data_IF_056017276185
#
_entry.id   IF_056017276185
#
_cell.length_a   1.000
_cell.length_b   1.000
_cell.length_c   1.000
_cell.angle_alpha   90.00
_cell.angle_beta   90.00
_cell.angle_gamma   90.00
#
_symmetry.space_group_name_H-M   'P 1'
#
loop_
_entity.id
_entity.type
_entity.pdbx_description
1 polymer ?
#
# COMPACT_ATOMS: atom_id res chain seq x y z
N UNK A 1 5.55 12.91 -32.24
CA UNK A 1 4.85 12.25 -31.29
C UNK A 1 5.92 11.49 -30.45
N UNK A 2 5.69 12.00 -29.06
CA UNK A 2 6.40 11.93 -27.95
C UNK A 2 5.32 10.06 -27.31
N UNK A 3 6.05 8.87 -27.62
CA UNK A 3 5.65 8.29 -27.05
C UNK A 3 5.88 8.15 -25.45
N UNK A 4 4.93 8.06 -24.10
CA UNK A 4 4.80 8.02 -23.30
C UNK A 4 5.26 6.55 -22.77
N UNK A 5 6.40 6.52 -22.88
CA UNK A 5 6.83 4.90 -22.08
C UNK A 5 6.03 4.68 -20.79
N UNK A 6 5.28 3.57 -20.66
CA UNK A 6 4.24 2.87 -19.45
C UNK A 6 5.38 3.19 -18.68
N UNK A 7 4.93 3.64 -17.69
CA UNK A 7 5.82 4.00 -16.13
C UNK A 7 6.06 2.26 -15.83
N UNK A 8 7.70 2.07 -15.63
CA UNK A 8 8.24 0.65 -16.11
C UNK A 8 8.14 0.47 -14.37
N UNK A 9 8.19 1.00 -13.21
CA UNK A 9 8.16 0.86 -12.05
C UNK A 9 6.72 2.04 -10.98
N UNK A 10 6.65 1.19 -10.18
CA UNK A 10 5.88 2.14 -9.24
C UNK A 10 6.66 2.65 -7.96
N UNK A 11 6.69 3.84 -7.46
CA UNK A 11 7.36 4.53 -6.87
C UNK A 11 6.75 4.40 -5.45
N UNK A 12 7.13 2.94 -4.84
CA UNK A 12 5.94 3.23 -2.81
C UNK A 12 6.30 4.25 -2.23
N UNK A 13 7.42 4.89 -2.54
CA UNK A 13 7.31 6.33 -1.39
C UNK A 13 6.09 7.47 -2.01
N UNK A 14 5.40 7.33 -3.02
CA UNK A 14 4.96 8.27 -2.90
C UNK A 14 3.66 7.88 -2.79
N UNK A 15 2.57 8.53 -2.34
CA UNK A 15 1.03 8.18 -2.03
C UNK A 15 0.38 7.62 -3.08
N UNK A 16 0.68 7.77 -4.26
CA UNK A 16 -0.25 7.02 -5.56
C UNK A 16 0.48 5.68 -5.58
N UNK A 17 1.87 5.59 -5.49
CA UNK A 17 2.29 4.20 -5.42
C UNK A 17 2.02 3.58 -4.32
N UNK A 18 1.81 3.58 -3.73
CA UNK A 18 2.14 2.91 -2.14
C UNK A 18 0.06 2.48 -2.18
N UNK A 19 -0.49 3.24 -2.43
CA UNK A 19 -2.14 2.96 -2.56
C UNK A 19 -2.76 2.09 -4.02
N UNK A 20 -1.54 2.39 -4.79
CA UNK A 20 -1.24 1.54 -5.95
C UNK A 20 -1.54 -0.31 -5.71
N UNK A 21 -0.42 -0.01 -4.83
CA UNK A 21 -0.07 -1.72 -4.15
C UNK A 21 -0.51 -2.07 -3.22
N UNK A 22 -1.05 -1.16 -2.06
CA UNK A 22 -1.70 -1.76 -0.81
C UNK A 22 -3.20 -1.19 -0.52
N UNK A 23 -3.51 -0.34 -1.24
CA UNK A 23 -4.75 0.28 -0.93
C UNK A 23 -6.40 -0.32 -1.78
N UNK A 24 -6.09 -1.61 -1.87
CA UNK A 24 -7.15 -2.75 -2.29
C UNK A 24 -7.62 -3.45 -1.32
N UNK A 25 -8.51 -4.44 -1.10
CA UNK A 25 -8.92 -4.94 -0.03
C UNK A 25 -7.87 -6.33 -0.52
N UNK A 26 -7.83 -6.96 -1.71
CA UNK A 26 -6.98 -8.26 -1.97
C UNK A 26 -5.51 -8.45 -1.86
N UNK A 27 -4.93 -6.76 -1.38
CA UNK A 27 -3.86 -6.71 -1.27
C UNK A 27 -3.43 -6.23 0.20
N UNK A 28 -4.69 -6.46 0.65
CA UNK A 28 -4.38 -5.90 2.46
C UNK A 28 -3.42 -6.61 3.16
N UNK A 29 -3.48 -8.16 3.05
CA UNK A 29 -2.43 -9.37 3.42
C UNK A 29 -1.15 -8.74 3.24
N UNK A 30 -0.90 -8.34 2.17
CA UNK A 30 0.30 -7.96 1.55
C UNK A 30 1.04 -6.72 2.49
N UNK A 31 0.00 -5.97 2.95
CA UNK A 31 0.20 -5.02 3.15
C UNK A 31 0.43 -4.82 5.05
N UNK A 32 -0.11 -5.80 5.59
CA UNK A 32 0.26 -6.17 7.21
C UNK A 32 1.78 -7.22 6.87
N UNK A 33 2.02 -8.06 5.83
CA UNK A 33 2.99 -8.55 6.10
C UNK A 33 3.93 -7.53 5.69
N UNK A 34 3.96 -6.77 4.75
CA UNK A 34 5.03 -5.36 5.29
C UNK A 34 5.36 -4.76 5.94
N UNK A 35 3.97 -4.35 6.88
CA UNK A 35 4.25 -3.51 8.21
C UNK A 35 4.34 -4.36 8.94
N UNK A 36 4.52 -5.63 8.95
CA UNK A 36 4.98 -6.42 10.43
C UNK A 36 6.45 -6.63 9.84
N UNK A 37 7.03 -6.23 8.35
CA UNK A 37 8.49 -6.76 8.78
C UNK A 37 9.26 -5.61 9.76
N UNK A 38 8.64 -4.31 9.64
CA UNK A 38 8.96 -3.03 10.00
C UNK A 38 8.72 -3.46 11.80
N UNK A 39 7.99 -4.09 12.21
CA UNK A 39 7.55 -4.20 13.57
C UNK A 39 7.95 -5.15 14.45
N UNK A 40 8.00 -5.32 15.69
CA UNK A 40 8.97 -5.97 16.74
C UNK A 40 8.02 -7.30 16.88
N UNK A 41 7.85 -8.45 17.35
CA UNK A 41 7.10 -9.28 17.20
C UNK A 41 5.79 -8.97 18.54
N UNK A 42 5.80 -8.72 19.29
CA UNK A 42 4.88 -8.07 20.42
C UNK A 42 3.58 -7.07 19.78
N UNK A 43 4.16 -6.35 18.39
CA UNK A 43 3.06 -4.86 18.06
C UNK A 43 2.67 -5.47 16.47
N UNK A 44 3.04 -7.01 16.35
CA UNK A 44 2.72 -7.49 15.02
C UNK A 44 1.29 -7.52 14.43
N UNK A 45 1.00 -6.73 13.50
CA UNK A 45 -0.70 -6.19 13.20
C UNK A 45 -1.16 -7.91 12.67
N UNK A 46 -2.53 -7.89 13.00
CA UNK A 46 -3.75 -9.48 12.84
C UNK A 46 -4.34 -8.40 11.61
N UNK A 47 -4.83 -7.30 11.74
CA UNK A 47 -6.04 -6.59 10.68
C UNK A 47 -5.54 -5.20 10.59
N UNK A 48 -6.04 -4.45 9.65
CA UNK A 48 -6.06 -2.96 9.28
C UNK A 48 -7.28 -2.69 8.17
N UNK A 49 -8.13 -1.34 8.59
CA UNK A 49 -9.13 -1.16 7.99
C UNK A 49 -8.48 0.18 7.10
N UNK A 50 -8.87 -0.09 6.08
CA UNK A 50 -8.84 1.40 5.10
C UNK A 50 -10.18 2.26 5.67
N UNK A 51 -9.13 3.64 6.00
CA UNK A 51 -10.27 4.62 6.13
C UNK A 51 -10.66 5.39 5.26
N UNK A 52 -11.76 5.60 4.92
CA UNK A 52 -12.20 6.67 3.70
C UNK A 52 -12.24 7.74 4.29
N UNK A 53 -11.64 9.43 3.58
CA UNK A 53 -11.84 10.27 4.23
C UNK A 53 -13.35 10.73 3.82
N UNK A 54 -13.55 10.39 3.08
CA UNK A 54 -15.32 10.99 2.43
C UNK A 54 -16.38 10.49 3.51
N UNK A 55 -16.13 9.42 4.81
CA UNK A 55 -17.15 9.10 5.78
C UNK A 55 -16.71 9.49 7.05
N UNK A 56 -15.97 10.97 7.19
CA UNK A 56 -15.30 11.54 8.20
C UNK A 56 -16.03 12.74 8.64
#
# INVERSE_FOLDING_TARGET
MVFLLPDKYIDLLTDFGFKRVFGTEPNKALLIDFLNTLLPPHHQLKNVTFKNPEFL
#
